data_IF_991951900962
#
_entry.id   IF_991951900962
#
_cell.length_a   1.000
_cell.length_b   1.000
_cell.length_c   1.000
_cell.angle_alpha   90.00
_cell.angle_beta   90.00
_cell.angle_gamma   90.00
#
_symmetry.space_group_name_H-M   'P 1'
#
loop_
_entity.id
_entity.type
_entity.pdbx_description
1 polymer ?
#
# COMPACT_ATOMS: atom_id res chain seq x y z
N UNK A 1 10.36 3.62 -1.19
CA UNK A 1 9.87 4.70 -2.04
C UNK A 1 8.55 5.22 -2.03
N UNK A 2 7.97 5.87 -3.42
CA UNK A 2 6.97 6.16 -3.91
C UNK A 2 6.03 5.48 -4.98
N UNK A 3 5.36 4.57 -4.93
CA UNK A 3 4.47 3.57 -5.94
C UNK A 3 3.60 4.66 -6.52
N UNK A 4 3.75 4.76 -7.99
CA UNK A 4 2.92 5.47 -8.59
C UNK A 4 1.45 4.55 -8.89
N UNK A 5 1.53 3.60 -8.43
CA UNK A 5 0.34 2.33 -9.05
C UNK A 5 0.28 1.41 -8.27
N UNK A 6 -0.53 0.78 -7.90
CA UNK A 6 -0.72 -0.72 -7.30
C UNK A 6 -1.77 -1.50 -7.90
N UNK A 7 -1.29 -2.40 -8.89
CA UNK A 7 -1.97 -4.15 -9.36
C UNK A 7 -2.71 -3.24 -11.20
N UNK A 8 -2.05 -2.22 -10.98
CA UNK A 8 -2.65 -1.35 -12.26
C UNK A 8 -2.66 -2.41 -13.70
N UNK A 9 -2.25 -3.72 -13.70
CA UNK A 9 -2.11 -4.84 -14.61
C UNK A 9 -3.42 -5.86 -14.31
N UNK A 10 -3.86 -5.56 -13.15
CA UNK A 10 -5.09 -6.73 -12.82
C UNK A 10 -6.19 -6.25 -13.62
N UNK A 11 -6.65 -7.45 -14.40
CA UNK A 11 -8.08 -7.44 -14.97
C UNK A 11 -8.21 -5.83 -15.51
N UNK A 12 -7.15 -5.41 -16.28
CA UNK A 12 -7.27 -4.15 -17.61
C UNK A 12 -6.37 -4.44 -18.64
N UNK A 13 -7.15 -3.95 -19.91
CA UNK A 13 -6.58 -4.34 -20.83
C UNK A 13 -4.87 -3.52 -20.78
N UNK A 14 -3.91 -4.19 -21.05
CA UNK A 14 -2.49 -3.58 -21.24
C UNK A 14 -2.37 -1.50 -21.72
N UNK A 15 -2.87 -2.17 -23.03
CA UNK A 15 -3.08 -0.91 -24.19
C UNK A 15 -3.75 0.56 -23.32
N UNK A 16 -4.65 0.09 -22.10
CA UNK A 16 -5.35 1.05 -21.53
C UNK A 16 -4.75 1.75 -20.26
N UNK A 17 -3.97 0.39 -19.29
CA UNK A 17 -3.24 0.34 -18.52
C UNK A 17 -1.95 1.02 -18.64
N UNK A 18 -1.13 0.16 -19.17
CA UNK A 18 0.50 0.31 -18.89
C UNK A 18 1.26 1.56 -19.35
N UNK A 19 0.53 1.96 -20.74
CA UNK A 19 1.12 3.58 -20.90
C UNK A 19 0.76 4.48 -19.89
N UNK A 20 -0.51 4.74 -19.46
CA UNK A 20 -1.07 5.25 -18.48
C UNK A 20 -0.22 5.16 -17.33
N UNK A 21 0.13 4.22 -16.48
CA UNK A 21 1.22 4.41 -15.47
C UNK A 21 2.83 4.75 -15.82
N UNK A 22 2.62 4.24 -17.17
CA UNK A 22 4.52 4.56 -17.13
C UNK A 22 4.62 6.05 -17.99
N UNK A 23 3.54 6.61 -18.46
CA UNK A 23 3.45 8.43 -17.92
C UNK A 23 3.40 9.35 -16.79
N UNK A 24 2.61 8.04 -15.78
CA UNK A 24 2.44 8.66 -14.37
C UNK A 24 3.78 8.53 -13.89
N UNK A 25 4.77 7.17 -14.19
CA UNK A 25 6.17 7.34 -13.39
C UNK A 25 6.57 8.76 -14.18
N UNK A 26 6.62 8.65 -15.16
CA UNK A 26 7.72 9.85 -16.13
C UNK A 26 6.99 11.28 -15.20
N UNK A 27 5.95 11.63 -15.31
CA UNK A 27 5.56 12.89 -14.76
C UNK A 27 5.70 13.04 -13.22
N UNK A 28 5.47 12.19 -12.71
CA UNK A 28 6.08 12.03 -10.76
C UNK A 28 7.52 12.42 -10.60
N UNK A 29 8.51 10.87 -11.47
CA UNK A 29 10.38 11.51 -11.63
C UNK A 29 10.32 12.61 -12.16
N UNK A 30 9.88 13.24 -12.99
CA UNK A 30 10.09 14.48 -13.63
C UNK A 30 10.03 16.14 -12.42
N UNK A 31 8.61 15.74 -12.09
CA UNK A 31 8.49 16.42 -10.74
C UNK A 31 9.26 16.30 -9.40
N UNK A 32 9.90 15.05 -9.12
CA UNK A 32 11.21 15.02 -7.88
C UNK A 32 12.12 15.64 -8.27
N UNK A 33 12.45 15.54 -10.13
CA UNK A 33 13.50 15.32 -10.17
C UNK A 33 13.70 17.93 -9.98
N UNK A 34 12.56 18.17 -10.40
CA UNK A 34 12.71 19.72 -10.31
C UNK A 34 12.29 19.53 -8.85
N UNK A 35 12.49 19.28 -7.74
CA UNK A 35 12.21 19.06 -6.55
C UNK A 35 13.36 18.54 -5.82
N UNK A 36 14.55 18.33 -6.73
CA UNK A 36 15.86 18.02 -6.24
C UNK A 36 16.78 18.99 -5.60
N UNK A 37 17.36 19.04 -4.46
CA UNK A 37 18.05 19.69 -3.42
C UNK A 37 16.83 20.74 -2.88
N UNK A 38 15.81 21.13 -3.12
CA UNK A 38 15.00 21.11 -2.15
C UNK A 38 14.38 20.10 -1.28
N UNK A 39 13.58 19.32 -1.79
CA UNK A 39 13.47 17.88 -1.36
C UNK A 39 14.35 16.63 -1.29
N UNK A 40 14.58 16.13 -0.30
CA UNK A 40 15.03 14.76 -0.45
C UNK A 40 14.31 13.73 -1.55
N UNK A 41 15.54 13.33 -2.72
CA UNK A 41 15.07 12.39 -3.59
C UNK A 41 14.32 10.93 -3.23
N UNK A 42 13.06 10.41 -3.27
CA UNK A 42 12.69 9.18 -2.83
C UNK A 42 12.48 8.40 -4.36
N UNK A 43 12.78 7.59 -4.09
CA UNK A 43 12.62 6.50 -5.60
C UNK A 43 11.38 6.26 -5.79
N UNK A 44 10.88 6.04 -7.27
CA UNK A 44 9.63 6.10 -7.90
C UNK A 44 9.21 4.93 -8.61
N UNK A 45 8.55 3.95 -8.24
CA UNK A 45 8.22 2.45 -9.09
C UNK A 45 6.97 2.34 -8.68
N UNK A 46 6.41 1.26 -8.69
CA UNK A 46 5.37 0.34 -9.14
C UNK A 46 4.93 -0.91 -8.40
N UNK A 47 3.41 -1.31 -7.98
CA UNK A 47 3.56 -2.36 -7.42
C UNK A 47 2.35 -2.98 -8.71
N UNK A 48 2.95 -4.37 -9.15
CA UNK A 48 2.12 -4.79 -10.23
C UNK A 48 1.77 -6.46 -9.54
N UNK A 49 0.47 -6.70 -9.98
CA UNK A 49 -0.24 -7.98 -9.37
C UNK A 49 1.15 -8.73 -10.60
N UNK A 50 0.91 -10.34 -9.81
CA UNK A 50 1.50 -11.44 -10.14
C UNK A 50 0.90 -12.21 -11.71
N UNK A 51 0.47 -11.32 -12.46
CA UNK A 51 -0.07 -11.60 -13.92
C UNK A 51 1.52 -12.58 -14.85
N UNK A 52 1.13 -13.64 -15.13
CA UNK A 52 2.18 -14.50 -16.11
C UNK A 52 0.91 -15.39 -17.09
N UNK A 53 1.44 -14.67 -18.28
CA UNK A 53 0.17 -15.40 -19.30
C UNK A 53 1.13 -15.38 -20.46
N UNK A 54 0.72 -16.37 -20.94
CA UNK A 54 1.46 -16.20 -22.71
C UNK A 54 2.18 -15.39 -23.65
N UNK A 55 1.02 -14.22 -23.27
CA UNK A 55 1.06 -13.10 -24.24
C UNK A 55 1.85 -12.09 -23.51
N UNK A 56 1.90 -12.26 -22.70
CA UNK A 56 2.36 -11.44 -21.04
C UNK A 56 3.01 -11.68 -20.19
N UNK A 57 4.36 -12.30 -20.41
CA UNK A 57 4.79 -13.10 -19.78
C UNK A 57 5.37 -11.95 -18.82
N UNK A 58 5.47 -12.49 -17.15
CA UNK A 58 5.86 -11.92 -15.96
C UNK A 58 7.46 -10.73 -16.32
N UNK A 59 8.48 -11.67 -17.24
CA UNK A 59 9.67 -11.04 -17.50
C UNK A 59 9.30 -9.53 -18.56
N UNK A 60 8.28 -9.56 -19.32
CA UNK A 60 7.68 -8.35 -20.10
C UNK A 60 7.60 -6.90 -19.33
N UNK A 61 6.52 -7.51 -18.43
CA UNK A 61 6.12 -6.96 -17.51
C UNK A 61 7.35 -6.01 -16.99
N UNK A 62 7.89 -6.19 -16.37
CA UNK A 62 9.58 -5.80 -16.01
C UNK A 62 10.70 -5.04 -16.83
N UNK A 63 10.61 -5.84 -18.01
CA UNK A 63 11.26 -5.41 -19.14
C UNK A 63 10.14 -4.11 -19.71
N UNK A 64 8.90 -4.02 -19.46
CA UNK A 64 8.34 -2.55 -20.17
C UNK A 64 8.21 -1.25 -18.88
N UNK A 65 8.76 -1.56 -17.80
CA UNK A 65 9.05 -0.52 -16.70
C UNK A 65 10.25 -0.28 -16.76
N UNK A 66 11.18 -1.24 -16.75
CA UNK A 66 12.33 -0.78 -16.73
C UNK A 66 12.84 -0.26 -18.61
N UNK A 67 12.25 -0.15 -19.24
CA UNK A 67 13.16 0.10 -20.35
C UNK A 67 12.42 1.99 -20.71
N UNK A 68 13.32 2.24 -21.50
CA UNK A 68 13.08 3.59 -21.65
C UNK A 68 12.16 3.69 -22.90
N UNK A 69 11.33 4.56 -22.83
CA UNK A 69 10.25 5.30 -23.97
C UNK A 69 10.83 6.68 -24.21
N UNK A 70 11.14 6.49 -25.73
CA UNK A 70 11.69 8.00 -26.68
C UNK A 70 13.14 8.50 -25.56
N UNK A 71 14.01 7.51 -25.45
CA UNK A 71 14.98 7.75 -24.46
C UNK A 71 15.07 8.73 -23.56
N UNK A 72 14.03 8.87 -22.88
CA UNK A 72 13.58 9.38 -21.63
C UNK A 72 13.81 8.44 -20.11
N UNK A 73 15.19 8.67 -19.06
CA UNK A 73 15.11 8.12 -18.10
C UNK A 73 13.59 8.15 -16.70
N UNK A 74 13.26 8.81 -16.73
CA UNK A 74 12.04 9.55 -16.19
C UNK A 74 11.00 8.53 -16.64
N UNK A 75 11.17 7.79 -17.52
CA UNK A 75 9.71 6.34 -17.78
C UNK A 75 10.00 5.35 -17.68
N UNK A 76 11.50 4.97 -16.48
CA UNK A 76 11.85 3.92 -16.24
C UNK A 76 11.44 3.65 -14.40
N UNK A 77 10.72 3.08 -13.94
CA UNK A 77 10.67 2.63 -12.69
C UNK A 77 12.15 2.38 -11.92
N UNK A 78 11.99 3.34 -10.67
CA UNK A 78 13.50 2.92 -9.93
C UNK A 78 13.30 1.99 -9.30
N UNK A 79 12.23 1.69 -8.99
CA UNK A 79 11.83 0.18 -7.93
C UNK A 79 10.72 -0.87 -8.83
N UNK A 80 10.76 -1.83 -8.96
CA UNK A 80 9.71 -2.60 -9.25
C UNK A 80 8.93 -3.68 -8.01
N UNK A 81 7.91 -4.04 -7.74
CA UNK A 81 7.57 -4.67 -6.95
C UNK A 81 6.02 -5.60 -7.66
N UNK A 82 6.33 -6.97 -6.86
CA UNK A 82 5.57 -7.75 -7.49
C UNK A 82 4.39 -8.34 -6.10
N UNK A 83 3.08 -8.46 -5.98
CA UNK A 83 1.98 -8.79 -5.46
C UNK A 83 2.55 -10.60 -5.50
N UNK A 84 3.03 -10.94 -4.68
CA UNK A 84 3.00 -12.73 -4.26
C UNK A 84 1.75 -12.52 -3.17
N UNK A 85 0.99 -13.50 -3.53
CA UNK A 85 -0.41 -13.55 -2.87
C UNK A 85 0.36 -13.62 -1.61
N UNK A 86 0.78 -13.22 -1.08
CA UNK A 86 0.74 -13.53 0.92
C UNK A 86 -0.06 -12.43 1.48
N UNK A 87 -1.55 -11.59 1.43
CA UNK A 87 -2.05 -11.11 1.69
C UNK A 87 -2.60 -11.93 3.04
N UNK A 88 -1.77 -11.37 4.38
CA UNK A 88 -2.30 -12.13 5.40
C UNK A 88 -2.63 -11.06 6.58
N UNK A 89 -4.01 -10.67 6.98
CA UNK A 89 -4.43 -10.15 7.78
C UNK A 89 -3.86 -10.54 9.41
N UNK A 90 -3.03 -9.63 9.54
CA UNK A 90 -2.07 -10.49 11.11
C UNK A 90 -3.36 -10.08 12.36
N UNK A 91 -3.99 -9.07 12.06
CA UNK A 91 -4.97 -8.01 13.03
C UNK A 91 -6.13 -8.34 12.62
N UNK A 92 -6.94 -8.25 13.27
CA UNK A 92 -8.63 -7.84 13.29
C UNK A 92 -9.44 -6.63 14.34
N UNK A 93 -10.10 -6.51 14.19
CA UNK A 93 -10.96 -5.51 14.95
C UNK A 93 -12.79 -6.22 15.45
N UNK A 94 -12.89 -5.87 16.72
CA UNK A 94 -13.85 -6.43 17.44
C UNK A 94 -14.65 -5.26 17.93
N UNK A 95 -16.05 -5.63 17.97
CA UNK A 95 -17.10 -6.43 16.90
C UNK A 95 -17.01 -5.86 15.95
N UNK A 96 -17.48 -6.58 14.78
CA UNK A 96 -17.38 -6.44 13.58
C UNK A 96 -18.12 -4.95 13.23
N UNK A 97 -19.11 -4.36 14.05
CA UNK A 97 -19.61 -2.79 13.49
C UNK A 97 -19.43 -1.93 14.34
N UNK A 98 -18.00 -2.29 15.25
CA UNK A 98 -16.91 -0.97 15.57
C UNK A 98 -17.29 -0.20 14.42
N UNK A 99 -17.04 1.30 15.39
CA UNK A 99 -16.64 2.92 14.62
C UNK A 99 -16.19 3.63 14.85
N UNK A 100 -14.95 2.84 15.94
CA UNK A 100 -14.16 3.75 16.99
C UNK A 100 -14.61 5.29 17.45
N UNK A 101 -15.52 4.91 17.99
CA UNK A 101 -16.37 6.55 17.87
C UNK A 101 -17.61 6.07 19.14
N UNK A 102 -18.99 5.30 18.87
CA UNK A 102 -20.07 4.87 19.83
C UNK A 102 -19.88 3.15 20.29
N UNK A 103 -19.36 2.67 19.58
CA UNK A 103 -18.68 1.21 19.22
C UNK A 103 -17.45 1.26 19.05
N UNK A 104 -16.52 1.15 20.85
CA UNK A 104 -15.24 1.03 20.92
C UNK A 104 -14.56 -0.39 19.85
N UNK A 105 -13.65 -0.31 18.95
CA UNK A 105 -12.89 -1.35 18.44
C UNK A 105 -11.82 -2.08 19.08
N UNK A 106 -11.92 -3.69 19.31
CA UNK A 106 -10.73 -3.86 20.47
C UNK A 106 -9.78 -4.93 19.30
N UNK A 107 -8.94 -4.51 19.31
CA UNK A 107 -7.77 -5.30 17.99
C UNK A 107 -6.91 -6.54 18.97
N UNK A 108 -7.33 -7.52 18.10
CA UNK A 108 -6.77 -8.65 18.41
C UNK A 108 -5.91 -9.01 17.32
N UNK A 109 -4.88 -9.74 17.69
CA UNK A 109 -3.93 -10.48 16.89
C UNK A 109 -4.59 -11.91 16.10
N UNK A 110 -4.62 -12.16 14.79
CA UNK A 110 -4.72 -13.12 14.48
C UNK A 110 -3.07 -13.82 14.86
N UNK A 111 -3.18 -15.58 14.87
CA UNK A 111 -2.06 -16.67 15.42
C UNK A 111 -0.90 -16.21 14.18
N UNK A 112 -1.37 -15.58 13.09
CA UNK A 112 -0.14 -15.40 11.64
C UNK A 112 0.56 -14.32 12.61
N UNK A 113 0.37 -13.37 13.28
CA UNK A 113 1.35 -12.09 13.92
C UNK A 113 2.50 -12.88 14.74
N UNK A 114 2.10 -14.44 15.53
CA UNK A 114 3.10 -14.71 16.03
C UNK A 114 4.22 -15.49 15.36
N UNK A 115 3.66 -16.35 14.17
CA UNK A 115 4.28 -16.80 13.13
C UNK A 115 5.46 -16.16 12.54
N UNK A 116 4.58 -14.62 11.64
CA UNK A 116 5.48 -13.65 11.23
C UNK A 116 6.57 -13.24 12.06
N UNK A 117 6.26 -12.72 13.21
CA UNK A 117 7.66 -12.43 14.38
C UNK A 117 8.22 -13.43 14.56
N UNK A 118 8.18 -14.83 14.61
CA UNK A 118 9.67 -15.55 14.65
C UNK A 118 10.10 -15.73 13.07
N UNK A 119 9.48 -15.78 11.75
CA UNK A 119 9.76 -16.15 11.01
C UNK A 119 10.92 -14.49 10.43
N UNK A 120 10.09 -13.18 11.20
CA UNK A 120 11.71 -12.01 11.40
C UNK A 120 12.85 -12.26 12.26
N UNK A 121 12.31 -13.08 13.26
CA UNK A 121 13.56 -13.53 14.34
C UNK A 121 14.43 -14.26 14.28
N UNK A 122 13.82 -14.95 12.68
CA UNK A 122 15.07 -16.24 12.60
C UNK A 122 15.58 -15.83 11.11
N UNK A 123 15.12 -15.04 10.33
CA UNK A 123 15.69 -14.65 9.08
C UNK A 123 17.58 -13.68 9.35
N UNK A 124 18.01 -14.82 8.37
CA UNK A 124 19.43 -13.95 8.74
C UNK A 124 19.38 -12.69 7.75
N UNK A 125 19.98 -11.68 7.99
CA UNK A 125 20.22 -10.46 7.33
C UNK A 125 21.13 -11.22 6.26
N UNK A 126 21.18 -10.45 5.09
CA UNK A 126 22.33 -10.54 3.83
C UNK A 126 23.39 -9.71 4.36
N UNK A 127 24.71 -10.76 4.12
CA UNK A 127 26.07 -10.38 3.80
C UNK A 127 26.26 -9.11 3.20
N UNK A 128 25.68 -8.68 2.28
CA UNK A 128 26.12 -8.06 1.14
C UNK A 128 25.85 -6.64 1.72
N UNK A 129 26.63 -5.93 1.21
CA UNK A 129 26.87 -4.34 2.16
C UNK A 129 26.81 -3.27 -0.07
N UNK A 130 26.49 -2.05 0.57
CA UNK A 130 26.60 -1.52 -0.30
C UNK A 130 27.81 -1.32 -1.27
N UNK A 131 28.68 -1.58 -0.42
CA UNK A 131 30.36 -1.30 -0.67
C UNK A 131 30.29 -2.54 -1.47
N UNK A 132 30.69 -3.39 -1.41
CA UNK A 132 30.74 -4.87 -2.11
C UNK A 132 29.67 -5.41 -2.83
N UNK A 133 28.62 -4.62 -3.53
CA UNK A 133 27.18 -5.12 -3.93
C UNK A 133 28.09 -4.26 -6.14
N UNK A 134 27.94 -5.27 -6.81
CA UNK A 134 27.96 -4.59 -7.83
C UNK A 134 27.13 -5.39 -8.66
N UNK A 135 26.16 -4.33 -9.43
CA UNK A 135 25.03 -4.81 -10.31
C UNK A 135 25.64 -5.38 -11.27
N UNK A 136 24.83 -6.53 -11.75
CA UNK A 136 25.04 -7.45 -12.67
C UNK A 136 24.62 -6.42 -14.11
N UNK A 137 23.65 -5.94 -13.95
CA UNK A 137 22.73 -5.08 -15.17
C UNK A 137 23.21 -3.45 -15.18
N UNK A 138 23.59 -3.30 -15.53
CA UNK A 138 24.42 -1.47 -16.22
C UNK A 138 23.36 -0.74 -17.15
N UNK A 139 22.69 -1.41 -17.69
CA UNK A 139 22.18 -0.94 -18.97
C UNK A 139 20.37 -1.12 -18.60
N UNK A 140 19.55 -0.54 -19.05
CA UNK A 140 18.03 -0.56 -19.14
C UNK A 140 17.95 -1.81 -20.25
N UNK A 141 16.50 -2.36 -19.96
CA UNK A 141 16.16 -3.36 -20.68
C UNK A 141 15.59 -2.53 -22.31
N UNK A 142 15.42 -3.51 -23.08
CA UNK A 142 14.91 -3.22 -24.35
C UNK A 142 13.41 -3.43 -24.03
N UNK A 143 12.76 -2.27 -24.59
CA UNK A 143 11.15 -2.47 -24.17
C UNK A 143 10.71 -3.67 -25.31
N UNK A 144 9.98 -4.87 -24.72
CA UNK A 144 9.40 -6.12 -24.92
C UNK A 144 8.48 -5.53 -25.92
N UNK A 145 8.03 -6.77 -26.82
CA UNK A 145 7.66 -6.13 -28.56
C UNK A 145 6.17 -6.49 -28.30
N UNK A 146 5.83 -7.12 -27.14
CA UNK A 146 4.54 -7.67 -27.10
C UNK A 146 3.39 -6.45 -26.13
N UNK A 147 4.49 -5.30 -25.72
CA UNK A 147 3.27 -4.30 -25.40
C UNK A 147 3.51 -3.20 -26.40
N UNK A 148 2.06 -2.39 -26.11
CA UNK A 148 1.74 -1.06 -26.47
C UNK A 148 2.91 -0.56 -27.00
N UNK A 149 3.22 0.02 -28.26
CA UNK A 149 3.98 1.14 -28.99
C UNK A 149 3.44 2.41 -28.92
N UNK A 150 2.41 2.48 -28.56
CA UNK A 150 1.54 4.24 -28.71
C UNK A 150 2.39 5.31 -28.30
N UNK A 151 2.38 6.28 -28.38
CA UNK A 151 2.63 7.79 -27.53
C UNK A 151 2.20 7.54 -26.13
N UNK A 152 3.21 7.85 -24.97
CA UNK A 152 2.42 8.17 -23.60
C UNK A 152 1.64 9.43 -23.73
N UNK A 153 0.66 8.79 -22.74
CA UNK A 153 -0.11 10.09 -22.67
C UNK A 153 0.96 11.67 -22.27
N UNK A 154 0.50 13.00 -22.75
CA UNK A 154 1.14 14.06 -22.24
C UNK A 154 1.03 14.25 -21.09
N UNK A 155 2.06 14.91 -20.25
CA UNK A 155 2.04 15.62 -18.46
C UNK A 155 0.74 16.93 -18.84
N UNK A 156 0.07 16.30 -17.47
CA UNK A 156 -1.32 17.75 -17.26
C UNK A 156 -0.17 18.64 -16.91
N UNK A 157 -0.36 20.22 -17.94
CA UNK A 157 -0.18 21.28 -17.22
C UNK A 157 -0.72 22.21 -16.57
N UNK A 158 -0.61 22.18 -15.64
CA UNK A 158 -0.94 22.36 -14.44
C UNK A 158 0.08 23.04 -13.08
N UNK A 159 0.15 24.66 -12.59
CA UNK A 159 0.81 24.71 -11.85
C UNK A 159 1.04 24.37 -10.48
N UNK A 160 0.28 23.41 -10.05
CA UNK A 160 0.52 22.18 -8.73
C UNK A 160 1.39 21.44 -9.15
N UNK A 161 1.98 21.19 -10.66
CA UNK A 161 3.00 20.15 -10.37
C UNK A 161 4.45 20.89 -10.80
N UNK A 162 4.17 22.16 -10.49
CA UNK A 162 5.70 23.06 -10.13
C UNK A 162 6.09 22.97 -8.65
N UNK A 163 7.14 22.84 -8.50
CA UNK A 163 8.47 21.90 -7.09
C UNK A 163 7.52 23.11 -6.17
N UNK A 164 6.41 22.21 -5.18
CA UNK A 164 6.44 23.17 -4.12
C UNK A 164 7.12 22.17 -2.29
N UNK A 165 7.85 23.35 -1.90
CA UNK A 165 8.39 23.23 -0.72
C UNK A 165 7.39 23.28 0.19
N UNK A 166 6.52 23.95 0.24
CA UNK A 166 5.53 24.57 1.19
C UNK A 166 4.75 23.41 1.39
N UNK A 167 4.52 23.16 2.63
CA UNK A 167 3.41 22.42 3.34
C UNK A 167 2.14 22.88 3.26
N UNK A 168 1.75 22.17 3.10
CA UNK A 168 0.10 22.17 3.07
C UNK A 168 -0.26 22.95 4.41
N UNK A 169 -1.08 24.14 4.05
CA UNK A 169 -1.58 24.77 5.64
C UNK A 169 -3.15 24.33 6.10
N UNK A 170 -3.12 23.88 7.13
CA UNK A 170 -4.35 23.48 7.62
C UNK A 170 -4.98 24.15 8.17
N UNK A 171 -6.11 25.10 8.00
CA UNK A 171 -6.55 25.99 9.03
C UNK A 171 -5.35 27.32 9.83
N UNK A 172 -4.77 27.44 8.73
CA UNK A 172 -3.85 28.25 8.99
C UNK A 172 -2.05 27.87 10.06
N UNK A 173 -1.94 26.69 10.08
CA UNK A 173 -1.12 26.00 10.74
C UNK A 173 -0.33 25.20 9.47
N UNK A 174 0.79 24.86 9.80
CA UNK A 174 1.55 23.69 8.81
C UNK A 174 0.74 22.64 9.46
N UNK A 175 0.81 21.63 8.29
CA UNK A 175 -0.01 20.32 8.63
C UNK A 175 0.97 19.26 9.26
N UNK A 176 2.51 19.08 9.12
CA UNK A 176 3.28 19.05 9.81
C UNK A 176 4.29 19.13 11.23
N UNK A 177 3.40 20.57 11.60
CA UNK A 177 3.94 21.02 12.62
C UNK A 177 2.88 19.99 13.22
N UNK A 178 3.44 18.98 14.38
CA UNK A 178 3.07 18.39 15.32
C UNK A 178 2.93 18.55 16.50
N UNK A 179 1.65 20.30 16.31
CA UNK A 179 1.34 20.24 17.56
C UNK A 179 0.30 19.24 17.86
N UNK A 180 0.93 18.50 19.28
CA UNK A 180 -0.12 17.38 19.89
C UNK A 180 -1.23 18.17 20.36
N UNK A 181 -2.42 18.14 18.88
CA UNK A 181 -3.52 18.81 18.97
C UNK A 181 -3.99 17.70 20.00
N UNK A 182 -4.53 18.22 21.31
CA UNK A 182 -5.16 17.83 21.83
C UNK A 182 -6.78 17.88 21.33
N UNK A 183 -7.05 16.45 20.76
CA UNK A 183 -8.70 16.42 19.77
C UNK A 183 -9.27 17.44 20.46
N UNK A 184 -9.60 18.34 19.49
CA UNK A 184 -10.90 18.75 20.22
C UNK A 184 -11.84 18.09 20.26
N UNK A 185 -12.93 18.00 21.48
CA UNK A 185 -13.77 17.48 22.40
C UNK A 185 -14.53 16.73 21.05
N UNK A 186 -15.22 17.46 19.73
CA UNK A 186 -15.62 16.89 18.91
C UNK A 186 -15.32 15.59 17.97
N UNK A 187 -13.84 15.64 18.06
CA UNK A 187 -12.93 14.14 17.95
C UNK A 187 -12.45 13.14 19.03
N UNK A 188 -12.65 13.40 20.10
CA UNK A 188 -12.11 13.21 20.94
C UNK A 188 -13.23 11.99 21.65
N UNK A 189 -13.39 10.88 21.61
CA UNK A 189 -13.70 9.49 22.51
C UNK A 189 -13.41 10.10 23.62
N UNK A 190 -14.40 9.97 24.92
CA UNK A 190 -14.02 10.54 26.16
C UNK A 190 -13.38 10.23 27.33
N UNK A 191 -12.03 10.36 27.63
CA UNK A 191 -11.54 10.27 28.15
C UNK A 191 -11.34 10.25 30.10
N UNK A 192 -12.05 8.77 30.24
CA UNK A 192 -12.08 8.78 31.32
C UNK A 192 -10.54 8.48 32.43
N UNK A 193 -10.29 8.70 33.54
CA UNK A 193 -9.50 8.80 34.02
C UNK A 193 -9.54 7.63 34.64
N UNK A 194 -8.11 6.12 34.71
CA UNK A 194 -8.03 5.42 35.99
C UNK A 194 -7.52 6.01 36.97
N UNK A 195 -8.36 6.23 38.22
CA UNK A 195 -8.15 5.96 39.50
C UNK A 195 -9.06 5.50 40.53
N UNK A 196 -8.55 5.06 41.43
CA UNK A 196 -9.25 4.09 42.40
C UNK A 196 -10.48 5.00 42.61
N UNK A 197 -11.26 3.91 42.66
CA UNK A 197 -13.06 4.53 43.00
C UNK A 197 -13.41 4.51 44.54
N UNK A 198 -13.42 6.07 44.93
CA UNK A 198 -14.25 6.33 45.81
C UNK A 198 -15.78 6.38 45.87
N UNK A 199 -16.16 5.62 45.78
CA UNK A 199 -17.78 5.88 46.41
C UNK A 199 -18.62 6.92 47.09
N UNK A 200 -19.80 7.20 46.69
CA UNK A 200 -20.65 7.01 47.18
C UNK A 200 -21.87 7.47 46.12
N UNK A 201 -23.09 6.53 46.00
CA UNK A 201 -24.88 7.03 45.94
C UNK A 201 -25.12 7.26 45.03
N UNK A 202 -26.13 6.64 44.14
CA UNK A 202 -27.29 6.39 44.54
C UNK A 202 -28.31 5.65 43.56
N UNK A 203 -29.17 5.03 43.78
CA UNK A 203 -30.08 3.78 43.59
C UNK A 203 -30.89 4.19 41.75
N UNK A 204 -31.35 2.87 41.99
CA UNK A 204 -31.87 2.64 40.50
C UNK A 204 -32.42 3.51 39.74
N UNK A 205 -32.85 3.31 38.56
CA UNK A 205 -33.88 3.72 37.88
C UNK A 205 -34.20 1.51 36.77
N UNK A 206 -35.09 0.68 37.03
CA UNK A 206 -35.51 0.28 36.18
C UNK A 206 -35.51 0.31 34.70
N UNK A 207 -36.17 -0.97 33.66
CA UNK A 207 -35.48 -1.02 32.01
C UNK A 207 -37.19 -1.14 31.47
N UNK A 208 -36.65 -0.69 30.59
CA UNK A 208 -38.19 -0.96 29.04
C UNK A 208 -37.54 -0.96 27.97
N UNK A 209 -37.71 -2.63 27.68
CA UNK A 209 -37.28 -2.86 26.31
C UNK A 209 -38.92 -3.21 25.81
N UNK A 210 -39.33 -3.73 24.99
CA UNK A 210 -38.51 -3.90 23.48
C UNK A 210 -39.08 -3.77 22.09
N UNK A 211 -38.16 -3.42 21.17
CA UNK A 211 -38.72 -3.51 19.61
C UNK A 211 -37.62 -4.36 19.11
N UNK A 212 -37.95 -5.72 18.72
CA UNK A 212 -37.36 -6.57 17.62
C UNK A 212 -37.45 -6.11 16.29
N UNK A 213 -36.32 -6.53 15.43
CA UNK A 213 -36.43 -6.66 13.87
C UNK A 213 -35.40 -7.57 13.86
N UNK A 214 -35.79 -8.69 12.80
CA UNK A 214 -34.94 -9.69 12.45
C UNK A 214 -34.28 -9.20 11.10
N UNK A 215 -32.74 -9.26 10.78
CA UNK A 215 -32.36 -9.59 9.51
C UNK A 215 -31.78 -10.85 9.36
N UNK A 216 -31.93 -11.46 8.74
CA UNK A 216 -31.74 -13.24 8.00
C UNK A 216 -30.19 -13.20 7.73
N UNK A 217 -29.86 -14.35 7.91
CA UNK A 217 -28.58 -14.69 7.55
C UNK A 217 -28.51 -15.21 6.16
N UNK A 218 -27.93 -14.93 5.18
CA UNK A 218 -27.41 -15.79 4.41
C UNK A 218 -25.86 -16.49 4.06
N UNK A 219 -25.71 -18.02 4.98
CA UNK A 219 -24.42 -18.24 4.77
C UNK A 219 -24.33 -18.47 3.53
N UNK A 220 -22.60 -18.36 3.10
CA UNK A 220 -22.12 -18.53 2.04
C UNK A 220 -21.30 -19.97 2.43
N UNK A 221 -21.31 -20.76 1.46
CA UNK A 221 -20.50 -21.82 1.25
C UNK A 221 -18.89 -21.68 0.89
N UNK A 222 -18.16 -21.83 1.53
CA UNK A 222 -16.13 -21.85 0.65
C UNK A 222 -16.53 -23.62 0.56
N UNK A 223 -16.03 -23.32 -1.09
CA UNK A 223 -15.62 -24.41 -1.56
C UNK A 223 -13.85 -24.34 -1.41
N UNK A 224 -13.50 -25.14 -1.19
CA UNK A 224 -12.10 -25.67 -0.45
C UNK A 224 -11.20 -26.44 -1.54
N UNK A 225 -10.03 -25.59 -2.50
CA UNK A 225 -9.71 -25.92 -3.79
C UNK A 225 -8.29 -26.78 -2.89
N UNK A 226 -7.53 -27.68 -2.76
CA UNK A 226 -6.25 -28.17 -3.46
C UNK A 226 -5.02 -28.22 -2.96
N UNK A 227 -4.64 -28.63 -2.09
CA UNK A 227 -2.84 -28.81 -1.77
C UNK A 227 -2.73 -29.50 -2.74
N UNK A 228 -1.61 -29.29 -3.56
CA UNK A 228 -0.75 -29.81 -3.94
C UNK A 228 0.49 -29.71 -3.22
N UNK A 229 1.50 -30.76 -2.65
CA UNK A 229 2.36 -31.00 -2.54
C UNK A 229 3.57 -31.05 -3.66
N UNK A 230 4.60 -30.59 -3.96
CA UNK A 230 5.36 -30.50 -4.42
C UNK A 230 7.04 -31.47 -3.85
N UNK A 231 7.08 -32.12 -4.03
CA UNK A 231 8.18 -33.07 -3.34
C UNK A 231 9.07 -32.86 -4.76
N UNK A 232 10.38 -32.31 -4.02
CA UNK A 232 11.46 -32.21 -4.88
C UNK A 232 12.74 -33.09 -4.33
N UNK A 233 12.65 -34.17 -4.94
CA UNK A 233 13.91 -35.00 -4.93
C UNK A 233 15.28 -34.43 -5.42
N UNK A 234 16.13 -34.14 -4.75
CA UNK A 234 17.55 -34.20 -5.02
C UNK A 234 18.06 -35.38 -6.21
N UNK A 235 18.71 -34.98 -7.07
CA UNK A 235 20.01 -35.21 -8.12
C UNK A 235 20.44 -33.92 -8.57
#
# INVERSE_FOLDING_TARGET
GFSVGNENNLGKLIEKSAPCVKALIRDVRTYADKCNGSLRPVPIGLDNADIDTPTHPRASWLGYYDCLKDGNENTRAEWYCCYLLFQIDKLYLTPDNCDHDAIPCTYSKYPEFDHLAQAYNTTKPSALTLKSFEPTRKESMACPADFPTVPLPARPNVKIFECSVYQPQCNGGSSNKQVTVQPDASTAAPKKPFGPASAPTSAPADPSTPGSNDASSAALTMAAVGVCAAMVQFV
#
